data_IF_929842933037
#
_entry.id   IF_929842933037
#
_cell.length_a   1.000
_cell.length_b   1.000
_cell.length_c   1.000
_cell.angle_alpha   90.00
_cell.angle_beta   90.00
_cell.angle_gamma   90.00
#
_symmetry.space_group_name_H-M   'P 1'
#
loop_
_entity.id
_entity.type
_entity.pdbx_description
1 polymer ?
#
# COMPACT_ATOMS: atom_id res chain seq x y z
N UNK A 1 -15.87 -22.11 40.37
CA UNK A 1 -15.96 -20.40 40.69
C UNK A 1 -15.03 -20.13 39.60
N UNK A 2 -15.63 -19.62 38.43
CA UNK A 2 -15.34 -18.85 37.29
C UNK A 2 -14.94 -17.53 37.88
N UNK A 3 -13.69 -17.08 37.52
CA UNK A 3 -13.44 -15.52 37.28
C UNK A 3 -11.90 -15.87 36.87
N UNK A 4 -11.67 -15.37 35.39
CA UNK A 4 -10.99 -15.12 34.82
C UNK A 4 -11.35 -13.75 34.04
N UNK A 5 -10.78 -12.60 35.26
CA UNK A 5 -10.81 -11.23 34.49
C UNK A 5 -9.22 -10.81 34.26
N UNK A 6 -8.82 -11.24 32.70
CA UNK A 6 -7.68 -10.38 32.47
C UNK A 6 -7.81 -8.78 32.78
N UNK A 7 -8.22 -7.97 33.62
CA UNK A 7 -8.06 -6.77 33.72
C UNK A 7 -6.92 -5.72 32.90
N UNK A 8 -6.96 -5.49 31.79
CA UNK A 8 -6.51 -4.59 30.51
C UNK A 8 -5.86 -3.36 31.57
N UNK A 9 -4.56 -3.19 31.29
CA UNK A 9 -3.82 -2.58 31.88
C UNK A 9 -4.04 -1.05 31.41
N UNK A 10 -3.73 0.19 32.37
CA UNK A 10 -3.93 1.58 31.00
C UNK A 10 -3.05 1.87 30.30
N UNK A 11 -1.74 1.03 29.93
CA UNK A 11 -1.10 1.36 29.02
C UNK A 11 -1.93 0.55 28.17
N UNK A 12 -2.11 -0.69 28.39
CA UNK A 12 -2.93 -1.66 27.15
C UNK A 12 -3.93 -1.29 26.56
N UNK A 13 -5.04 -0.50 26.96
CA UNK A 13 -6.02 -0.15 26.77
C UNK A 13 -5.40 1.06 26.09
N UNK A 14 -4.88 2.36 26.56
CA UNK A 14 -4.68 3.12 25.68
C UNK A 14 -4.26 3.47 24.24
N UNK A 15 -3.06 2.14 23.81
CA UNK A 15 -2.64 1.29 22.73
C UNK A 15 -3.60 0.29 21.99
N UNK A 16 -4.70 0.34 22.94
CA UNK A 16 -5.77 -0.53 21.98
C UNK A 16 -6.72 0.47 20.97
N UNK A 17 -6.73 1.67 22.36
CA UNK A 17 -7.64 2.78 21.26
C UNK A 17 -7.16 3.52 20.31
N UNK A 18 -5.71 3.81 20.64
CA UNK A 18 -4.73 4.38 19.71
C UNK A 18 -4.79 3.71 17.77
N UNK A 19 -4.67 2.31 18.49
CA UNK A 19 -4.46 1.02 17.34
C UNK A 19 -5.42 1.31 16.00
N UNK A 20 -6.77 1.48 16.75
CA UNK A 20 -7.79 1.50 16.01
C UNK A 20 -7.95 3.20 15.34
N UNK A 21 -7.12 3.88 15.47
CA UNK A 21 -6.91 5.32 14.96
C UNK A 21 -5.76 5.55 13.67
N UNK A 22 -5.62 4.99 12.60
CA UNK A 22 -4.50 5.35 11.94
C UNK A 22 -3.71 6.65 11.52
N UNK A 23 -4.64 7.94 11.53
CA UNK A 23 -4.06 9.04 11.25
C UNK A 23 -3.68 9.41 12.39
N UNK A 24 -4.21 9.41 13.84
CA UNK A 24 -3.22 9.21 15.01
C UNK A 24 -1.72 8.51 14.98
N UNK A 25 -1.74 7.16 15.09
CA UNK A 25 -0.69 7.07 14.73
C UNK A 25 0.46 7.30 13.67
N UNK A 26 -0.03 7.92 12.89
CA UNK A 26 0.89 8.53 11.58
C UNK A 26 1.27 9.83 12.44
N UNK A 27 0.74 10.55 12.97
CA UNK A 27 1.02 11.76 14.17
C UNK A 27 1.87 11.46 14.79
N UNK A 28 1.31 10.68 15.93
CA UNK A 28 2.73 10.06 16.83
C UNK A 28 4.17 9.78 16.38
N UNK A 29 4.11 8.99 15.24
CA UNK A 29 5.41 8.48 14.80
C UNK A 29 5.78 9.56 14.48
N UNK A 30 5.00 10.60 13.81
CA UNK A 30 6.00 12.01 13.19
C UNK A 30 5.87 12.63 14.56
N UNK A 31 6.27 12.80 15.30
CA UNK A 31 5.79 13.18 16.38
C UNK A 31 5.35 14.59 16.98
N UNK A 32 4.35 14.97 16.13
CA UNK A 32 3.43 16.36 16.01
C UNK A 32 2.37 16.50 16.97
N UNK A 33 2.43 15.25 18.20
CA UNK A 33 0.91 14.93 18.93
C UNK A 33 1.26 15.98 20.47
N UNK A 34 0.01 16.51 20.38
CA UNK A 34 -0.27 16.73 22.02
C UNK A 34 -0.65 16.01 22.62
N UNK A 35 0.35 15.24 23.56
CA UNK A 35 -0.05 14.24 24.29
C UNK A 35 -1.14 14.70 25.35
N UNK A 36 -1.43 15.65 25.91
CA UNK A 36 -2.06 16.11 27.02
C UNK A 36 -3.41 16.26 26.68
N UNK A 37 -3.73 16.57 24.98
CA UNK A 37 -4.96 16.89 24.05
C UNK A 37 -5.53 15.56 24.22
N UNK A 38 -4.62 14.71 23.35
CA UNK A 38 -4.87 13.05 23.33
C UNK A 38 -5.03 12.39 24.09
N UNK A 39 -4.59 12.55 25.29
CA UNK A 39 -4.77 12.08 26.61
C UNK A 39 -6.61 12.18 26.70
N UNK A 40 -6.50 13.14 27.05
CA UNK A 40 -8.11 14.01 27.21
C UNK A 40 -9.34 13.56 26.06
N UNK A 41 -8.74 13.45 24.84
CA UNK A 41 -9.90 12.63 23.88
C UNK A 41 -10.01 10.80 23.78
N UNK A 42 -9.23 10.45 24.50
CA UNK A 42 -9.51 9.42 24.43
C UNK A 42 -9.79 8.20 26.00
N UNK A 43 -10.23 9.44 27.16
CA UNK A 43 -10.26 9.12 28.27
C UNK A 43 -11.31 8.15 28.57
N UNK A 44 -12.79 8.45 27.98
CA UNK A 44 -13.60 7.55 28.09
C UNK A 44 -13.64 6.21 27.27
N UNK A 45 -12.86 5.83 25.75
CA UNK A 45 -12.67 4.82 25.36
C UNK A 45 -11.33 4.12 26.20
N UNK A 46 -10.88 4.65 27.32
CA UNK A 46 -9.75 3.87 27.81
C UNK A 46 -10.41 3.15 29.35
N UNK A 47 -11.53 4.20 29.69
CA UNK A 47 -12.24 3.75 30.98
C UNK A 47 -12.86 2.39 30.80
N UNK A 48 -13.39 2.67 29.69
CA UNK A 48 -14.61 1.26 29.29
C UNK A 48 -13.63 0.53 28.94
N UNK A 49 -12.56 -0.04 28.63
CA UNK A 49 -11.70 -1.22 28.76
C UNK A 49 -10.66 -1.42 30.04
N UNK A 50 -10.85 -0.80 30.66
CA UNK A 50 -9.81 -0.93 32.00
C UNK A 50 -10.78 -1.71 32.75
N UNK A 51 -11.79 -1.72 33.11
CA UNK A 51 -12.72 -2.11 34.25
C UNK A 51 -12.77 -1.48 35.77
N UNK A 52 -11.78 -0.58 35.52
CA UNK A 52 -12.04 0.53 36.99
C UNK A 52 -12.69 1.53 36.75
N UNK A 53 -13.14 2.18 38.19
CA UNK A 53 -13.83 3.13 38.23
C UNK A 53 -13.68 4.65 38.12
N UNK A 54 -11.68 4.54 37.89
CA UNK A 54 -11.42 5.69 37.09
C UNK A 54 -9.97 5.68 36.99
N UNK A 55 -9.60 6.46 36.23
CA UNK A 55 -8.18 6.26 35.20
C UNK A 55 -7.74 8.02 35.62
N UNK A 56 -6.17 8.25 36.12
CA UNK A 56 -5.43 9.45 36.01
C UNK A 56 -5.47 9.91 34.12
N UNK A 57 -5.91 10.98 34.20
CA UNK A 57 -5.15 11.39 32.93
C UNK A 57 -3.64 11.27 32.35
N UNK A 58 -2.98 11.66 33.86
CA UNK A 58 -1.70 11.45 33.78
C UNK A 58 -1.14 10.27 33.03
N UNK A 59 -1.72 8.84 33.74
CA UNK A 59 -1.55 7.81 33.23
C UNK A 59 -1.66 7.50 31.74
N UNK A 60 -2.62 7.88 30.90
CA UNK A 60 -2.83 7.81 30.13
C UNK A 60 -1.71 8.85 29.20
N UNK A 61 -1.40 9.52 29.69
CA UNK A 61 -0.44 10.50 28.83
C UNK A 61 0.72 9.87 28.46
N UNK A 62 1.52 9.05 29.85
CA UNK A 62 2.68 9.01 30.13
C UNK A 62 2.53 7.64 28.92
N UNK A 63 1.94 6.67 28.73
CA UNK A 63 1.32 5.68 28.26
C UNK A 63 1.59 5.92 26.74
N UNK A 64 0.93 7.02 26.21
CA UNK A 64 0.68 7.38 25.37
C UNK A 64 2.21 7.89 24.24
N UNK A 65 3.27 8.68 25.44
CA UNK A 65 4.22 8.85 25.26
C UNK A 65 5.23 7.93 24.82
N UNK A 66 5.46 7.07 25.74
CA UNK A 66 5.81 5.44 25.71
C UNK A 66 5.79 4.89 24.38
N UNK A 67 4.36 4.46 24.30
CA UNK A 67 3.92 4.17 22.82
C UNK A 67 4.57 4.87 21.26
N UNK A 68 4.69 6.09 21.57
CA UNK A 68 5.09 7.44 20.78
C UNK A 68 6.06 6.51 20.06
N UNK A 69 7.48 6.67 21.27
CA UNK A 69 8.79 6.14 21.12
C UNK A 69 9.06 5.12 21.18
N UNK A 70 8.06 4.01 20.98
CA UNK A 70 7.58 2.40 20.73
C UNK A 70 7.50 2.27 19.12
N UNK A 71 6.60 3.32 18.86
CA UNK A 71 6.34 3.38 17.05
C UNK A 71 7.13 4.27 15.88
N UNK A 72 8.01 5.37 16.87
CA UNK A 72 9.22 6.04 16.10
C UNK A 72 10.33 5.36 15.99
N UNK A 73 10.61 4.46 16.90
CA UNK A 73 12.18 3.55 16.72
C UNK A 73 11.30 2.32 15.64
N UNK A 74 10.20 1.26 16.06
CA UNK A 74 10.07 0.99 14.49
C UNK A 74 9.53 1.48 13.23
N UNK A 75 9.69 2.91 12.91
CA UNK A 75 8.79 3.86 11.63
C UNK A 75 10.34 3.72 11.22
N UNK A 76 11.49 3.83 11.87
CA UNK A 76 13.03 4.45 11.37
C UNK A 76 13.49 3.11 10.88
N UNK A 77 13.25 2.14 11.71
CA UNK A 77 13.95 0.57 11.34
C UNK A 77 12.73 0.22 9.49
N UNK A 78 12.04 0.30 9.70
CA UNK A 78 11.04 0.54 8.62
C UNK A 78 11.35 1.44 7.37
N UNK A 79 11.96 2.34 7.75
CA UNK A 79 12.63 3.34 6.72
C UNK A 79 13.46 2.80 6.56
N UNK A 80 14.84 2.48 7.30
CA UNK A 80 15.95 2.14 6.44
C UNK A 80 15.80 0.74 5.72
N UNK A 81 15.17 -0.21 6.21
CA UNK A 81 14.83 -1.23 5.08
C UNK A 81 14.34 -0.78 3.61
N UNK A 82 13.25 -0.01 3.54
CA UNK A 82 12.46 0.72 2.54
C UNK A 82 13.89 1.42 1.38
N UNK A 83 14.49 2.53 2.18
CA UNK A 83 15.51 2.82 2.00
C UNK A 83 16.54 2.29 1.33
N UNK A 84 17.43 1.33 2.07
CA UNK A 84 17.69 -0.40 1.37
C UNK A 84 17.57 -0.97 -0.01
N UNK A 85 16.56 -1.33 0.02
CA UNK A 85 15.91 -2.09 -1.11
C UNK A 85 15.86 -0.98 -2.25
N UNK A 86 15.00 0.42 -1.74
CA UNK A 86 15.17 1.57 -3.11
C UNK A 86 16.54 1.86 -3.54
N UNK A 87 17.19 1.70 -2.67
CA UNK A 87 19.02 1.78 -2.84
C UNK A 87 19.61 0.91 -4.17
N UNK A 88 19.36 -0.58 -3.99
CA UNK A 88 19.82 -2.11 -4.94
C UNK A 88 18.22 -1.66 -6.05
N UNK A 89 17.42 -0.69 -6.34
CA UNK A 89 16.67 -1.46 -6.97
C UNK A 89 16.91 -0.38 -8.28
N UNK A 90 17.21 -1.21 -9.93
CA UNK A 90 17.38 -0.25 -10.78
C UNK A 90 15.92 0.41 -11.45
N UNK A 91 16.55 1.42 -11.74
CA UNK A 91 15.15 2.21 -12.39
C UNK A 91 14.85 1.76 -13.93
N UNK A 92 14.01 1.35 -14.99
CA UNK A 92 14.14 1.49 -16.15
C UNK A 92 13.05 2.82 -17.15
N UNK A 93 13.34 3.63 -18.02
CA UNK A 93 12.45 4.26 -18.40
C UNK A 93 12.09 3.56 -19.65
N UNK A 94 11.01 3.28 -20.16
CA UNK A 94 10.35 2.96 -21.15
C UNK A 94 9.17 3.89 -21.94
N UNK A 95 10.10 4.30 -23.13
CA UNK A 95 8.95 5.38 -24.09
C UNK A 95 7.82 4.86 -24.67
N UNK A 96 7.39 5.77 -25.82
CA UNK A 96 6.86 4.85 -27.04
C UNK A 96 5.88 3.92 -26.49
N UNK A 97 5.31 3.71 -25.41
CA UNK A 97 4.09 2.57 -25.04
C UNK A 97 2.88 2.81 -25.35
N UNK A 98 1.73 1.80 -25.85
CA UNK A 98 0.61 2.37 -26.73
C UNK A 98 -0.23 1.69 -24.77
N UNK A 99 -1.56 2.24 -24.80
CA UNK A 99 -2.51 1.82 -23.59
C UNK A 99 -3.45 1.37 -24.11
N UNK A 100 -3.96 -0.29 -24.19
CA UNK A 100 -5.19 -0.52 -24.77
C UNK A 100 -6.17 -1.27 -23.00
N UNK A 101 -7.16 -0.45 -23.21
CA UNK A 101 -8.29 -1.36 -22.29
C UNK A 101 -9.26 -2.12 -23.25
N UNK A 102 -9.43 -3.42 -23.31
CA UNK A 102 -10.14 -4.12 -23.66
C UNK A 102 -10.69 -4.96 -23.36
N UNK A 103 -12.10 -5.47 -24.02
CA UNK A 103 -12.77 -6.28 -23.36
C UNK A 103 -12.62 -7.58 -23.19
N UNK A 104 -12.84 -8.23 -21.98
CA UNK A 104 -12.79 -9.42 -22.06
C UNK A 104 -12.76 -10.84 -22.18
N UNK A 105 -13.45 -10.83 -23.15
CA UNK A 105 -14.16 -11.58 -24.20
C UNK A 105 -12.80 -11.50 -25.25
N UNK A 106 -12.61 -10.31 -25.52
CA UNK A 106 -12.16 -10.60 -26.61
C UNK A 106 -10.44 -10.96 -26.78
N UNK A 107 -10.02 -10.95 -25.78
CA UNK A 107 -8.44 -11.08 -24.72
C UNK A 107 -8.71 -12.71 -24.97
N UNK A 108 -9.33 -13.31 -24.70
CA UNK A 108 -9.84 -15.18 -23.89
C UNK A 108 -9.91 -15.68 -25.20
N UNK A 109 -10.71 -14.81 -26.44
CA UNK A 109 -11.13 -15.49 -26.93
C UNK A 109 -10.19 -15.45 -28.75
N UNK A 110 -9.02 -14.47 -28.13
CA UNK A 110 -7.86 -14.20 -29.45
C UNK A 110 -6.62 -14.90 -28.97
N UNK A 111 -6.07 -15.10 -30.06
CA UNK A 111 -4.12 -15.52 -29.87
C UNK A 111 -3.48 -13.98 -29.92
N UNK A 112 -4.11 -13.28 -28.71
CA UNK A 112 -3.05 -11.93 -28.85
C UNK A 112 -1.50 -12.49 -28.00
N UNK A 113 -1.41 -13.23 -27.30
CA UNK A 113 -0.34 -13.50 -26.43
C UNK A 113 0.56 -14.57 -27.27
N UNK A 114 0.39 -14.70 -28.56
CA UNK A 114 1.05 -14.96 -29.33
C UNK A 114 2.29 -13.95 -29.97
N UNK A 115 1.97 -12.78 -30.00
CA UNK A 115 2.82 -11.66 -30.14
C UNK A 115 3.73 -11.72 -29.05
N UNK A 116 4.43 -12.51 -27.96
CA UNK A 116 4.68 -12.24 -26.70
C UNK A 116 6.05 -13.26 -27.65
N UNK A 117 5.71 -14.13 -28.16
CA UNK A 117 6.85 -15.07 -28.58
C UNK A 117 7.64 -14.85 -29.85
N UNK A 118 6.61 -14.03 -30.65
CA UNK A 118 7.04 -13.75 -32.01
C UNK A 118 8.17 -12.46 -32.34
N UNK A 119 8.08 -11.53 -30.84
CA UNK A 119 8.62 -10.35 -30.92
C UNK A 119 9.79 -10.32 -29.67
N UNK A 120 10.67 -9.73 -29.84
CA UNK A 120 11.34 -8.92 -28.53
C UNK A 120 11.18 -7.45 -28.39
N UNK A 121 10.15 -7.31 -27.55
CA UNK A 121 9.02 -6.75 -27.80
C UNK A 121 8.78 -6.62 -26.49
N UNK A 122 8.79 -5.29 -25.63
CA UNK A 122 7.46 -4.84 -24.28
C UNK A 122 6.18 -5.27 -24.52
N UNK A 123 5.92 -5.80 -24.05
CA UNK A 123 4.42 -6.21 -23.78
C UNK A 123 3.75 -6.75 -22.21
N UNK A 124 2.64 -6.16 -21.54
CA UNK A 124 2.21 -6.39 -20.61
C UNK A 124 0.71 -6.90 -20.21
N UNK A 125 0.23 -7.79 -19.94
CA UNK A 125 -1.20 -7.97 -19.74
C UNK A 125 -1.78 -8.21 -18.65
N UNK A 126 -2.64 -7.02 -18.21
CA UNK A 126 -3.10 -7.36 -16.67
C UNK A 126 -4.47 -7.00 -16.74
N UNK A 127 -5.19 -7.99 -15.75
CA UNK A 127 -6.98 -8.44 -15.84
C UNK A 127 -7.20 -7.72 -14.42
N UNK A 128 -7.94 -6.48 -15.51
CA UNK A 128 -8.74 -5.42 -14.44
C UNK A 128 -10.43 -6.12 -14.20
N UNK A 129 -11.15 -5.67 -13.47
CA UNK A 129 -12.19 -6.28 -13.11
C UNK A 129 -13.32 -6.55 -14.10
N UNK A 130 -13.33 -5.48 -15.02
CA UNK A 130 -13.97 -5.52 -15.92
C UNK A 130 -13.47 -5.52 -17.76
N UNK A 131 -12.13 -5.02 -17.82
CA UNK A 131 -11.29 -5.53 -18.82
C UNK A 131 -10.17 -5.79 -18.64
N UNK A 132 -9.05 -5.96 -19.69
CA UNK A 132 -7.93 -6.50 -19.37
C UNK A 132 -7.48 -5.38 -20.18
N UNK A 133 -5.72 -4.56 -19.34
CA UNK A 133 -4.84 -3.64 -19.94
C UNK A 133 -4.06 -4.32 -20.32
N UNK A 134 -3.58 -4.17 -22.16
CA UNK A 134 -2.55 -4.19 -22.39
C UNK A 134 -1.54 -2.92 -22.49
N UNK A 135 0.11 -3.13 -21.98
CA UNK A 135 0.59 -2.12 -21.58
C UNK A 135 1.35 -2.69 -23.24
N UNK A 136 1.82 -2.00 -24.26
CA UNK A 136 2.38 -2.58 -24.86
C UNK A 136 3.80 -1.55 -25.69
N UNK A 137 4.89 -1.92 -27.04
CA UNK A 137 5.64 -0.92 -27.83
C UNK A 137 4.01 -0.62 -28.93
N UNK A 138 4.69 0.64 -28.92
CA UNK A 138 3.81 1.36 -29.99
C UNK A 138 3.80 -0.03 -31.09
N UNK A 139 4.72 -0.68 -32.02
CA UNK A 139 4.77 -0.99 -32.48
C UNK A 139 4.14 -2.21 -33.05
N UNK A 140 3.26 -2.43 -31.73
CA UNK A 140 2.53 -3.25 -32.19
C UNK A 140 1.15 -2.69 -31.86
N UNK A 141 1.23 -1.98 -32.13
CA UNK A 141 -0.68 -1.10 -32.59
C UNK A 141 -1.17 -1.68 -33.29
N UNK A 142 -0.82 -1.82 -34.87
CA UNK A 142 -1.94 -2.38 -35.69
C UNK A 142 -2.06 -3.59 -35.69
N UNK A 143 -0.88 -4.90 -35.08
CA UNK A 143 -1.26 -6.00 -34.79
C UNK A 143 -2.14 -6.48 -33.84
N UNK A 144 -2.22 -5.34 -32.78
CA UNK A 144 -3.01 -5.67 -31.58
C UNK A 144 -4.58 -5.64 -31.77
N UNK A 145 -4.41 -4.05 -33.00
CA UNK A 145 -5.93 -3.63 -33.69
C UNK A 145 -6.52 -4.40 -34.84
N UNK A 146 -5.78 -5.34 -35.17
CA UNK A 146 -6.25 -6.45 -36.40
C UNK A 146 -6.51 -7.95 -35.40
N UNK A 147 -5.78 -8.10 -34.20
CA UNK A 147 -6.15 -9.63 -33.88
C UNK A 147 -7.72 -9.32 -32.82
N UNK A 148 -7.49 -8.13 -32.26
CA UNK A 148 -8.46 -8.05 -31.61
C UNK A 148 -10.16 -7.55 -31.92
N UNK A 149 -9.87 -6.80 -33.29
CA UNK A 149 -10.75 -5.65 -33.70
C UNK A 149 -10.95 -4.79 -32.81
N UNK A 150 -11.10 -3.47 -33.12
CA UNK A 150 -11.60 -1.72 -32.84
C UNK A 150 -13.05 -1.93 -31.89
N UNK A 151 -13.72 -2.73 -32.82
CA UNK A 151 -14.93 -3.16 -31.52
C UNK A 151 -15.07 -2.90 -30.50
N UNK A 152 -13.75 -4.00 -29.78
CA UNK A 152 -13.34 -4.38 -28.87
C UNK A 152 -12.49 -4.09 -27.96
N UNK A 153 -11.96 -2.75 -28.79
CA UNK A 153 -10.96 -1.67 -27.80
C UNK A 153 -12.07 -1.01 -27.11
N UNK A 154 -11.92 -0.65 -26.03
CA UNK A 154 -12.75 0.20 -25.31
C UNK A 154 -12.34 1.54 -24.86
N UNK A 155 -10.90 1.62 -25.20
CA UNK A 155 -10.10 2.73 -25.11
C UNK A 155 -8.67 2.58 -25.54
N UNK A 156 -7.86 3.13 -26.02
CA UNK A 156 -6.24 3.09 -26.71
C UNK A 156 -5.94 5.03 -26.88
N UNK A 157 -4.42 4.46 -25.81
CA UNK A 157 -3.99 6.08 -25.46
C UNK A 157 -2.52 5.60 -25.94
N UNK A 158 -2.16 6.47 -27.01
CA UNK A 158 -0.44 6.50 -27.51
C UNK A 158 0.08 7.35 -26.64
N UNK A 159 1.44 7.92 -26.80
CA UNK A 159 2.75 8.24 -26.23
C UNK A 159 2.70 8.29 -24.69
N UNK A 160 2.06 6.57 -24.48
CA UNK A 160 2.61 6.61 -23.24
C UNK A 160 3.97 5.95 -22.59
N UNK A 161 4.21 6.73 -21.35
CA UNK A 161 6.06 5.84 -21.05
C UNK A 161 6.09 5.23 -19.30
N UNK A 162 6.30 4.27 -19.53
CA UNK A 162 6.50 3.45 -17.99
C UNK A 162 7.92 4.05 -17.74
N UNK A 163 7.80 3.75 -16.21
CA UNK A 163 8.76 4.04 -15.78
C UNK A 163 8.82 2.66 -14.47
N UNK A 164 9.79 1.53 -14.64
CA UNK A 164 10.01 0.11 -13.66
C UNK A 164 10.83 0.08 -13.49
N UNK A 165 10.54 0.33 -12.18
CA UNK A 165 11.53 -0.55 -10.64
C UNK A 165 11.59 -1.86 -10.35
N UNK A 166 13.08 -2.06 -10.48
CA UNK A 166 13.58 -3.66 -10.64
C UNK A 166 14.14 -3.90 -9.01
N UNK A 167 13.59 -4.44 -8.31
CA UNK A 167 13.82 -4.10 -7.59
C UNK A 167 14.59 -5.15 -6.36
N UNK A 168 15.24 -5.91 -5.86
CA UNK A 168 15.86 -6.84 -5.22
C UNK A 168 14.92 -7.55 -4.40
N UNK A 169 14.91 -9.15 -4.48
CA UNK A 169 13.66 -10.29 -3.69
C UNK A 169 13.17 -9.73 -2.17
N UNK A 170 13.88 -8.62 -1.50
CA UNK A 170 13.07 -8.52 -0.08
C UNK A 170 12.60 -7.38 -0.47
N UNK A 171 12.26 -6.79 -1.65
CA UNK A 171 10.58 -6.08 -1.75
C UNK A 171 9.85 -6.63 -1.39
N UNK A 172 9.16 -8.23 -1.00
CA UNK A 172 8.47 -9.35 -0.94
C UNK A 172 8.32 -8.70 0.61
N UNK A 173 9.27 -8.68 1.53
CA UNK A 173 9.28 -8.68 2.93
C UNK A 173 8.99 -7.17 3.66
N UNK A 174 9.00 -6.01 3.02
CA UNK A 174 8.98 -5.04 3.22
C UNK A 174 8.25 -4.29 2.50
N UNK A 175 7.06 -4.16 3.26
CA UNK A 175 5.86 -3.37 3.44
C UNK A 175 5.81 -1.51 3.24
N UNK A 176 5.34 -1.13 2.31
CA UNK A 176 5.10 0.20 2.36
C UNK A 176 6.06 1.44 1.28
N UNK A 177 6.83 -0.14 0.48
CA UNK A 177 8.05 0.56 -0.50
C UNK A 177 7.15 1.65 -1.37
N UNK A 178 5.72 1.05 -1.98
CA UNK A 178 4.50 1.77 -3.15
C UNK A 178 4.82 3.48 -2.69
N UNK A 179 4.46 3.50 -0.89
CA UNK A 179 4.09 5.05 -0.68
C UNK A 179 5.56 6.19 -0.90
N UNK A 180 6.70 5.44 -1.18
CA UNK A 180 7.78 6.35 -1.70
C UNK A 180 8.44 6.58 -2.59
N UNK A 181 7.33 5.71 -3.76
CA UNK A 181 7.65 6.05 -5.38
C UNK A 181 6.23 7.06 -5.81
#
# INVERSE_FOLDING_TARGET
>A
MKNNSNEISIAEASRTVIQTKPAVLNAMSNGIVNYSALANMIMDEVLGLVNREKVHIDAIKMALMRYSEEIKERKLEFDEKIASVLIHSKLQLKNELIYFSVSKRAVIDSNILKLISDYDVYFQLIEGTNSFTILADVELKDRIIEILNKKNILLMNEDQSGLILISPSEIIDVPGIISFV
#
